data_IF_613245903002
#
_entry.id   IF_613245903002
#
_cell.length_a   1.000
_cell.length_b   1.000
_cell.length_c   1.000
_cell.angle_alpha   90.00
_cell.angle_beta   90.00
_cell.angle_gamma   90.00
#
_symmetry.space_group_name_H-M   'P 1'
#
loop_
_entity.id
_entity.type
_entity.pdbx_description
1 polymer ?
#
# COMPACT_ATOMS: atom_id res chain seq x y z
N UNK A 1 -35.01 -34.65 10.93
CA UNK A 1 -34.31 -33.90 11.48
C UNK A 1 -34.60 -32.87 12.71
N UNK A 2 -34.58 -33.20 13.82
CA UNK A 2 -35.16 -32.45 14.73
C UNK A 2 -35.38 -30.57 14.31
N UNK A 3 -36.25 -30.19 14.95
CA UNK A 3 -36.11 -28.55 14.46
C UNK A 3 -34.93 -27.66 15.40
N UNK A 4 -34.71 -28.32 16.63
CA UNK A 4 -33.62 -28.42 17.46
C UNK A 4 -32.31 -28.17 16.80
N UNK A 5 -31.97 -29.21 15.44
CA UNK A 5 -31.15 -29.00 14.68
C UNK A 5 -30.71 -28.15 13.60
N UNK A 6 -32.12 -27.99 13.02
CA UNK A 6 -31.94 -26.49 11.90
C UNK A 6 -32.07 -25.37 12.57
N UNK A 7 -31.95 -25.02 13.99
CA UNK A 7 -32.50 -23.79 14.76
C UNK A 7 -30.61 -23.51 15.08
N UNK A 8 -30.05 -24.84 15.76
CA UNK A 8 -28.34 -24.65 15.47
C UNK A 8 -27.35 -24.68 14.38
N UNK A 9 -28.43 -24.60 12.94
CA UNK A 9 -27.61 -24.47 12.30
C UNK A 9 -28.01 -23.21 11.20
N UNK A 10 -28.56 -22.89 11.56
CA UNK A 10 -29.47 -21.18 11.80
C UNK A 10 -28.41 -20.19 12.37
N UNK A 11 -28.06 -20.64 13.87
CA UNK A 11 -27.87 -20.21 14.62
C UNK A 11 -26.18 -20.05 14.37
N UNK A 12 -25.53 -20.77 13.96
CA UNK A 12 -24.39 -20.87 13.56
C UNK A 12 -23.86 -19.98 12.65
N UNK A 13 -24.94 -19.63 11.61
CA UNK A 13 -24.84 -19.36 10.65
C UNK A 13 -24.78 -17.71 10.70
N UNK A 14 -25.06 -17.44 11.68
CA UNK A 14 -24.86 -15.54 11.40
C UNK A 14 -23.56 -15.33 12.14
N UNK A 15 -22.79 -15.07 10.98
CA UNK A 15 -21.53 -14.54 10.47
C UNK A 15 -21.24 -13.21 11.45
N UNK A 16 -20.34 -13.08 12.42
CA UNK A 16 -20.19 -12.14 13.15
C UNK A 16 -19.67 -10.49 12.61
N UNK A 17 -20.31 -9.88 11.89
CA UNK A 17 -19.54 -8.87 11.29
C UNK A 17 -18.02 -8.23 11.85
N UNK A 18 -18.32 -8.33 13.38
CA UNK A 18 -17.04 -8.31 13.85
C UNK A 18 -15.87 -9.48 14.52
N UNK A 19 -16.46 -10.51 13.63
CA UNK A 19 -15.33 -11.65 13.81
C UNK A 19 -13.88 -11.23 13.81
N UNK A 20 -13.55 -10.58 14.70
CA UNK A 20 -11.59 -9.95 14.56
C UNK A 20 -10.68 -11.23 13.85
N UNK A 21 -11.25 -12.50 14.12
CA UNK A 21 -10.24 -13.64 13.55
C UNK A 21 -10.59 -13.98 11.68
N UNK A 22 -12.50 -13.77 11.82
CA UNK A 22 -12.17 -13.78 10.03
C UNK A 22 -11.67 -12.11 9.39
N UNK A 23 -12.24 -11.15 10.12
CA UNK A 23 -11.52 -10.08 9.80
C UNK A 23 -9.97 -10.01 9.16
N UNK A 24 -8.82 -10.43 9.97
CA UNK A 24 -7.63 -10.79 9.90
C UNK A 24 -7.36 -12.25 9.29
N UNK A 25 -7.79 -13.30 9.30
CA UNK A 25 -7.58 -14.63 9.23
C UNK A 25 -8.11 -14.86 7.29
N UNK A 26 -9.48 -14.42 6.94
CA UNK A 26 -10.07 -14.56 6.15
C UNK A 26 -8.88 -13.83 4.87
N UNK A 27 -8.70 -14.87 3.60
CA UNK A 27 -7.78 -14.22 2.83
C UNK A 27 -8.45 -13.24 1.81
N UNK A 28 -10.17 -13.24 1.80
CA UNK A 28 -10.15 -12.29 0.55
C UNK A 28 -10.06 -11.43 0.22
N UNK A 29 -9.93 -10.28 1.29
CA UNK A 29 -9.96 -9.14 1.21
C UNK A 29 -9.08 -8.07 1.58
N UNK A 30 -7.65 -8.92 2.42
CA UNK A 30 -6.79 -7.53 3.14
C UNK A 30 -5.76 -6.74 2.32
N UNK A 31 -5.44 -7.69 1.11
CA UNK A 31 -4.43 -6.74 0.38
C UNK A 31 -5.22 -5.38 -0.47
N UNK A 32 -6.43 -5.34 -0.79
CA UNK A 32 -6.96 -4.42 -1.02
C UNK A 32 -6.83 -3.47 -0.41
N UNK A 33 -7.31 -3.77 1.11
CA UNK A 33 -7.41 -2.55 1.94
C UNK A 33 -6.15 -1.70 2.74
N UNK A 34 -5.05 -3.07 2.25
CA UNK A 34 -3.88 -2.35 2.72
C UNK A 34 -3.05 -1.76 1.30
N UNK A 35 -2.88 -1.88 0.65
CA UNK A 35 -2.37 -1.82 -0.88
C UNK A 35 -2.66 0.12 -0.90
N UNK A 36 -3.68 0.43 -0.64
CA UNK A 36 -4.55 1.84 -0.37
C UNK A 36 -3.83 3.12 0.39
N UNK A 37 -2.78 2.36 1.25
CA UNK A 37 -2.36 3.13 1.96
C UNK A 37 -0.56 3.62 1.65
N UNK A 38 0.00 2.98 1.09
CA UNK A 38 1.18 3.15 0.36
C UNK A 38 0.63 4.30 -0.77
N UNK A 39 0.09 3.98 -2.12
CA UNK A 39 -0.53 4.19 -2.70
C UNK A 39 -1.12 5.61 -2.78
N UNK A 40 -1.85 6.25 -1.39
CA UNK A 40 -2.73 7.43 -1.19
C UNK A 40 -1.59 8.61 -0.19
N UNK A 41 -0.36 7.63 0.75
CA UNK A 41 0.73 8.16 1.17
C UNK A 41 1.78 8.91 0.34
N UNK A 42 1.72 7.76 -0.77
CA UNK A 42 3.24 8.43 -2.02
C UNK A 42 2.57 9.28 -3.25
N UNK A 43 1.15 9.41 -3.48
CA UNK A 43 0.43 10.71 -3.75
C UNK A 43 0.31 11.61 -3.39
N UNK A 44 -0.31 11.68 -1.86
CA UNK A 44 -0.05 12.74 -0.63
C UNK A 44 1.13 13.28 -0.88
N UNK A 45 2.58 12.59 -0.99
CA UNK A 45 3.81 13.07 -0.63
C UNK A 45 3.90 13.96 -1.99
N UNK A 46 3.76 13.44 -3.07
CA UNK A 46 4.15 14.24 -4.72
C UNK A 46 2.94 15.72 -4.57
N UNK A 47 2.12 15.22 -4.20
CA UNK A 47 1.08 16.89 -3.81
C UNK A 47 1.43 17.56 -3.06
N UNK A 48 2.09 17.03 -2.07
CA UNK A 48 2.91 18.49 -1.12
C UNK A 48 4.25 18.50 -1.23
N UNK A 49 4.81 17.51 -1.93
CA UNK A 49 6.17 18.01 -2.38
C UNK A 49 5.80 19.29 -3.54
N UNK A 50 5.06 19.03 -4.69
CA UNK A 50 4.78 20.55 -5.41
C UNK A 50 4.07 21.85 -4.59
N UNK A 51 3.51 21.59 -3.91
CA UNK A 51 2.99 22.26 -3.15
C UNK A 51 4.17 23.33 -2.22
N UNK A 52 4.94 22.78 -1.91
CA UNK A 52 6.24 23.12 -1.12
C UNK A 52 6.70 23.88 -2.11
N UNK A 53 7.39 23.53 -3.31
CA UNK A 53 8.01 24.14 -4.27
C UNK A 53 7.30 25.08 -4.93
N UNK A 54 6.09 25.31 -4.72
CA UNK A 54 5.04 26.45 -5.14
C UNK A 54 4.86 27.53 -4.37
N UNK A 55 4.38 27.02 -3.08
CA UNK A 55 4.47 27.82 -1.99
C UNK A 55 5.42 28.21 -1.19
N UNK A 56 6.77 27.68 -1.48
CA UNK A 56 7.77 28.19 -0.44
C UNK A 56 8.09 28.05 0.62
N UNK A 57 7.07 27.19 1.87
CA UNK A 57 6.98 26.82 3.03
C UNK A 57 7.62 25.70 3.60
N UNK A 58 8.02 25.82 4.39
CA UNK A 58 8.76 24.56 5.11
C UNK A 58 7.92 23.42 5.15
N UNK A 59 6.53 23.83 5.91
CA UNK A 59 5.78 22.45 6.54
C UNK A 59 5.67 21.97 5.16
N UNK A 60 5.04 22.34 3.71
CA UNK A 60 4.72 21.34 3.02
C UNK A 60 5.55 20.35 2.52
N UNK A 61 7.28 20.72 2.92
CA UNK A 61 8.26 19.77 2.84
C UNK A 61 8.38 18.88 3.16
N UNK A 62 8.05 19.24 4.77
CA UNK A 62 7.95 17.99 6.02
C UNK A 62 6.55 17.15 5.88
N UNK A 63 5.55 17.30 5.31
CA UNK A 63 3.93 16.90 5.00
C UNK A 63 4.68 15.80 4.06
N UNK A 64 5.33 16.15 3.12
CA UNK A 64 5.70 15.60 1.69
C UNK A 64 7.14 14.80 2.00
N UNK A 65 7.52 14.37 2.83
CA UNK A 65 8.31 13.58 3.68
C UNK A 65 7.67 12.78 4.57
N UNK A 66 7.40 12.94 4.88
CA UNK A 66 6.42 11.98 6.44
C UNK A 66 5.59 11.16 5.26
N UNK A 67 5.07 12.13 4.41
CA UNK A 67 4.13 10.81 3.59
C UNK A 67 4.64 9.99 2.81
N UNK A 68 5.63 10.49 2.16
CA UNK A 68 6.84 9.33 1.55
C UNK A 68 7.44 8.33 2.52
N UNK A 69 7.80 8.53 3.90
CA UNK A 69 8.20 7.88 4.41
C UNK A 69 7.17 6.50 4.92
N UNK A 70 6.01 6.99 5.43
CA UNK A 70 4.64 6.48 5.58
C UNK A 70 4.25 5.14 4.13
N UNK A 71 4.41 5.73 2.95
CA UNK A 71 4.38 5.31 2.09
C UNK A 71 5.64 3.87 1.72
N UNK A 72 6.52 4.06 2.34
CA UNK A 72 7.72 3.18 2.08
C UNK A 72 7.71 2.13 3.39
N UNK A 73 7.17 2.49 4.81
CA UNK A 73 6.87 1.45 5.84
C UNK A 73 5.62 0.81 5.72
N UNK A 74 4.33 1.33 4.65
CA UNK A 74 3.70 0.18 4.31
C UNK A 74 3.78 -0.52 3.36
N UNK A 75 4.52 -0.36 2.37
CA UNK A 75 4.80 -1.21 1.28
C UNK A 75 4.93 -2.54 1.75
N UNK A 76 6.24 -2.67 2.81
CA UNK A 76 6.23 -4.06 3.18
C UNK A 76 4.89 -5.17 3.82
N UNK A 77 4.15 -4.23 3.95
CA UNK A 77 3.10 -4.54 4.63
C UNK A 77 1.87 -5.28 3.14
N UNK A 78 1.43 -4.17 2.40
CA UNK A 78 1.65 -4.33 1.27
C UNK A 78 1.68 -5.95 0.13
N UNK A 79 3.38 -5.61 0.13
CA UNK A 79 3.64 -6.98 -0.42
C UNK A 79 3.40 -7.97 -0.13
N UNK A 80 3.32 -8.37 1.80
CA UNK A 80 3.41 -9.72 2.68
C UNK A 80 1.88 -9.72 2.26
N UNK A 81 0.90 -8.69 2.20
CA UNK A 81 -0.69 -9.26 1.82
C UNK A 81 -0.97 -9.41 0.75
N UNK A 82 0.16 -9.19 -0.70
CA UNK A 82 -0.40 -9.56 -1.80
C UNK A 82 0.04 -10.87 -2.44
N UNK A 83 1.27 -11.29 -1.47
CA UNK A 83 2.00 -12.39 -1.61
C UNK A 83 1.07 -13.63 -0.85
N UNK A 84 0.40 -13.13 0.05
CA UNK A 84 -0.71 -13.92 0.93
C UNK A 84 -2.45 -14.21 -0.42
N UNK A 85 -2.56 -13.21 -0.35
CA UNK A 85 -3.39 -13.13 -1.82
C UNK A 85 -3.36 -14.51 -3.07
N UNK A 86 -2.01 -14.16 -3.28
CA UNK A 86 -1.22 -15.17 -4.55
C UNK A 86 -1.32 -16.35 -4.32
N UNK A 87 -0.84 -16.58 -2.80
CA UNK A 87 -0.67 -17.49 -1.68
C UNK A 87 -2.43 -18.87 -1.86
N UNK A 88 -3.07 -17.84 -1.10
CA UNK A 88 -4.20 -18.53 -0.37
C UNK A 88 -5.46 -18.43 -1.47
N UNK A 89 -5.68 -17.31 -1.75
CA UNK A 89 -7.15 -16.98 -2.68
C UNK A 89 -6.49 -17.59 -4.40
N UNK A 90 -5.55 -17.51 -4.68
CA UNK A 90 -5.42 -17.75 -6.50
C UNK A 90 -4.54 -19.36 -6.06
N UNK A 91 -4.68 -19.94 -4.87
CA UNK A 91 -4.26 -21.41 -4.92
C UNK A 91 -2.88 -21.11 -5.75
N UNK A 92 -2.00 -20.03 -5.55
CA UNK A 92 -0.27 -20.05 -6.12
C UNK A 92 -0.67 -20.36 -7.55
N UNK A 93 -2.08 -19.84 -8.59
CA UNK A 93 -1.61 -19.75 -9.42
C UNK A 93 -0.63 -19.65 -10.61
N UNK A 94 -0.38 -19.55 -11.63
CA UNK A 94 0.86 -19.55 -12.68
C UNK A 94 0.87 -18.15 -12.70
N UNK A 95 1.78 -17.30 -12.67
CA UNK A 95 2.00 -15.60 -12.92
C UNK A 95 2.22 -15.39 -14.62
N UNK A 96 0.69 -15.52 -14.65
CA UNK A 96 0.71 -15.18 -16.24
C UNK A 96 -0.33 -13.62 -16.74
N UNK A 97 -0.40 -13.32 -17.57
CA UNK A 97 -1.32 -11.89 -18.07
C UNK A 97 -1.49 -10.68 -17.19
N UNK A 98 -2.40 -10.17 -16.54
CA UNK A 98 -2.50 -8.81 -15.74
C UNK A 98 -1.63 -8.99 -14.10
N UNK A 99 -1.88 -10.76 -13.73
CA UNK A 99 -0.98 -10.85 -12.58
C UNK A 99 0.27 -10.96 -12.52
N UNK A 100 0.64 -10.94 -13.65
CA UNK A 100 2.05 -11.11 -14.30
C UNK A 100 2.46 -9.55 -14.02
N UNK A 101 2.04 -8.60 -15.07
CA UNK A 101 1.80 -7.53 -14.82
C UNK A 101 1.81 -6.29 -13.39
N UNK A 102 0.82 -6.69 -12.67
CA UNK A 102 0.09 -6.47 -11.72
C UNK A 102 1.93 -6.68 -10.59
N UNK A 103 2.44 -7.52 -10.58
CA UNK A 103 3.78 -8.18 -9.89
C UNK A 103 4.76 -6.86 -10.32
N UNK A 104 5.47 -7.18 -11.48
CA UNK A 104 6.25 -5.93 -11.93
C UNK A 104 6.06 -5.14 -11.65
N UNK A 105 4.49 -3.94 -12.29
CA UNK A 105 4.30 -2.64 -11.74
C UNK A 105 4.49 -2.59 -10.18
N UNK A 106 3.99 -3.73 -9.28
CA UNK A 106 4.00 -3.50 -7.90
C UNK A 106 5.37 -3.91 -7.31
N UNK A 107 6.16 -4.36 -8.32
CA UNK A 107 7.46 -4.49 -7.41
C UNK A 107 8.70 -2.95 -7.69
N UNK A 108 8.30 -2.84 -9.24
CA UNK A 108 9.00 -1.46 -9.62
C UNK A 108 8.71 -0.21 -8.66
N UNK A 109 6.95 -0.33 -8.47
CA UNK A 109 6.94 1.04 -7.75
C UNK A 109 7.38 0.88 -6.37
N UNK A 110 7.51 -0.28 -5.88
CA UNK A 110 8.39 -0.24 -4.59
C UNK A 110 9.75 -0.24 -4.13
N UNK A 111 10.60 -0.35 -5.43
CA UNK A 111 11.76 -0.10 -5.18
C UNK A 111 11.89 1.27 -5.51
N UNK A 112 11.07 1.75 -6.45
CA UNK A 112 10.92 3.27 -6.37
C UNK A 112 10.57 4.23 -5.62
N UNK A 113 9.47 4.04 -4.83
CA UNK A 113 9.42 4.38 -3.49
C UNK A 113 10.65 4.22 -2.54
N UNK A 114 10.69 3.24 -2.21
CA UNK A 114 12.43 2.96 -1.50
C UNK A 114 13.40 3.80 -1.95
N UNK A 115 13.44 3.98 -3.26
CA UNK A 115 14.67 4.71 -3.54
C UNK A 115 14.92 6.53 -3.37
N UNK A 116 13.16 6.89 -3.60
CA UNK A 116 12.77 7.77 -3.77
C UNK A 116 12.97 8.29 -2.26
N UNK A 117 12.28 7.76 -1.27
CA UNK A 117 12.76 8.08 0.52
C UNK A 117 13.95 7.83 1.13
N UNK A 118 14.83 7.14 0.35
CA UNK A 118 15.90 7.27 0.74
C UNK A 118 16.70 8.34 -0.19
N UNK A 119 16.65 8.61 -1.10
CA UNK A 119 17.50 9.96 -1.83
C UNK A 119 17.03 11.21 -1.04
N UNK A 120 15.16 11.36 -0.95
CA UNK A 120 14.66 12.15 0.13
C UNK A 120 15.03 12.30 1.11
N UNK A 121 15.15 11.51 2.32
CA UNK A 121 15.89 11.85 3.44
C UNK A 121 18.00 12.18 3.10
N UNK A 122 18.24 11.89 1.79
CA UNK A 122 19.48 12.62 2.34
C UNK A 122 19.55 13.91 1.26
N UNK A 123 18.64 14.24 0.55
CA UNK A 123 18.50 15.70 0.31
C UNK A 123 17.97 16.53 1.70
N UNK A 124 17.07 16.40 2.49
CA UNK A 124 16.72 16.66 3.72
C UNK A 124 18.07 17.31 4.55
N UNK A 125 18.39 15.87 4.75
CA UNK A 125 19.57 15.90 5.81
C UNK A 125 20.76 17.02 5.18
N UNK A 126 21.35 17.15 4.04
CA UNK A 126 21.89 18.41 3.40
C UNK A 126 21.22 19.76 3.12
N UNK A 127 19.81 20.17 3.53
CA UNK A 127 18.99 20.99 3.67
C UNK A 127 18.90 21.62 1.94
N UNK A 128 18.64 20.64 0.80
CA UNK A 128 18.39 20.83 0.09
C UNK A 128 17.20 20.64 -0.55
N UNK A 129 16.51 21.09 -1.71
CA UNK A 129 15.36 20.92 -2.45
C UNK A 129 15.30 19.96 -3.93
N UNK A 130 14.17 19.19 -3.91
CA UNK A 130 14.48 18.32 -5.06
C UNK A 130 14.55 19.07 -6.19
N UNK A 131 15.12 18.05 -6.74
CA UNK A 131 15.76 18.67 -8.34
C UNK A 131 14.73 18.09 -9.55
N UNK A 132 14.37 18.08 -10.60
CA UNK A 132 13.95 17.81 -11.69
C UNK A 132 13.93 16.18 -12.00
N UNK A 133 15.19 15.52 -11.77
CA UNK A 133 15.34 13.63 -11.51
C UNK A 133 14.30 13.17 -10.59
N UNK A 134 13.93 13.83 -9.81
CA UNK A 134 13.67 13.48 -8.47
C UNK A 134 11.95 13.95 -8.70
N UNK A 135 11.74 14.46 -9.26
CA UNK A 135 9.92 14.57 -9.64
C UNK A 135 9.54 13.78 -11.11
N UNK A 136 10.52 13.50 -12.16
CA UNK A 136 10.89 12.56 -13.11
C UNK A 136 10.83 11.10 -12.11
N UNK A 137 10.96 10.53 -11.70
CA UNK A 137 11.19 9.48 -10.56
C UNK A 137 10.00 9.06 -9.75
N UNK A 138 9.41 10.46 -9.18
CA UNK A 138 7.88 10.17 -8.66
C UNK A 138 6.64 10.17 -9.74
N UNK A 139 6.84 10.92 -10.52
CA UNK A 139 6.50 10.51 -11.79
C UNK A 139 5.95 8.96 -12.17
N UNK A 140 7.29 8.38 -12.29
CA UNK A 140 7.42 6.79 -13.03
C UNK A 140 6.98 6.34 -11.73
N UNK A 141 7.24 6.36 -10.67
CA UNK A 141 6.54 5.72 -9.46
C UNK A 141 4.87 5.67 -9.30
N UNK A 142 4.08 6.43 -9.70
CA UNK A 142 3.02 6.48 -9.83
C UNK A 142 2.71 5.64 -11.01
#
# INVERSE_FOLDING_TARGET
MKVKDVMKLFLAASVNPFDVKAALLQGHAQHPVIIHFPIALFIASAVFELLAVWRKQPIFAAVAYYNLLGAALTVPLAIATGLGAWRWQLEGAAIKGNLRLHMICALTSALLIFFLCWMRSRLRAKGISPGLAYFALTLLAL
#
